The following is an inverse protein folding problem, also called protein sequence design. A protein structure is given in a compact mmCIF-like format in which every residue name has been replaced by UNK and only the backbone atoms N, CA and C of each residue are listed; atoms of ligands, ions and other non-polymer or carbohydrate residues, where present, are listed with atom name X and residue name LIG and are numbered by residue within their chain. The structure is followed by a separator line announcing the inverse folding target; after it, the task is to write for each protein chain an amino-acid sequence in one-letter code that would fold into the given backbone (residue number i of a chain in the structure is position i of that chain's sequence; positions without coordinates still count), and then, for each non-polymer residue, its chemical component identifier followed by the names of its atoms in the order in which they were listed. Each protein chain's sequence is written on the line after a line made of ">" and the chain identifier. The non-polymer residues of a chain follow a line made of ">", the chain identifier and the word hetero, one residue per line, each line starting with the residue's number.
data_IF_597789535999
#
_entry.id   IF_597789535999
#
_cell.length_a   1.000
_cell.length_b   1.000
_cell.length_c   1.000
_cell.angle_alpha   90.00
_cell.angle_beta   90.00
_cell.angle_gamma   90.00
#
_symmetry.space_group_name_H-M   'P 1'
#
loop_
_entity.id
_entity.type
_entity.pdbx_description
1 polymer ?
#
# COMPACT_ATOMS: atom_id res chain seq x y z
N UNK A 1 -0.18 4.52 1.77
CA UNK A 1 -1.12 3.85 1.23
C UNK A 1 -1.98 4.23 2.33
N UNK A 2 -3.26 4.02 1.99
CA UNK A 2 -4.94 3.77 2.70
C UNK A 2 -4.71 2.72 3.38
N UNK A 3 -5.07 2.84 4.86
CA UNK A 3 -5.81 0.98 4.86
C UNK A 3 -6.79 0.94 6.10
N UNK A 4 -7.46 -0.20 6.34
CA UNK A 4 -8.71 -0.46 6.68
C UNK A 4 -8.55 -2.23 7.23
N UNK A 5 -9.64 -2.67 8.01
CA UNK A 5 -9.50 -3.97 8.50
C UNK A 5 -9.71 -4.74 6.93
N UNK A 6 -8.97 -6.11 7.30
CA UNK A 6 -9.69 -6.92 6.17
C UNK A 6 -10.78 -7.62 6.06
N UNK A 7 -11.75 -7.47 7.21
CA UNK A 7 -12.76 -7.76 6.97
C UNK A 7 -13.93 -6.47 6.47
N UNK A 8 -13.44 -5.55 5.91
CA UNK A 8 -14.05 -4.14 5.29
C UNK A 8 -13.69 -4.04 4.19
N UNK A 9 -13.52 -4.53 3.73
CA UNK A 9 -12.99 -5.31 2.02
C UNK A 9 -13.84 -6.55 1.60
N UNK A 10 -14.64 -5.50 0.31
CA UNK A 10 -15.39 -6.38 -0.39
C UNK A 10 -14.87 -5.89 -1.85
N UNK A 11 -14.74 -7.03 -2.33
CA UNK A 11 -14.24 -7.07 -3.76
C UNK A 11 -15.27 -7.35 -4.52
N UNK A 12 -15.70 -6.07 -5.55
CA UNK A 12 -16.77 -6.56 -6.05
C UNK A 12 -16.19 -7.27 -7.55
N UNK A 13 -14.76 -7.20 -7.82
CA UNK A 13 -14.61 -8.10 -8.92
C UNK A 13 -13.39 -8.65 -8.98
N UNK A 14 -12.49 -10.02 -8.86
CA UNK A 14 -11.14 -9.79 -8.70
C UNK A 14 -10.39 -11.10 -9.44
N UNK A 15 -10.90 -11.40 -11.29
CA UNK A 15 -10.40 -12.07 -11.96
C UNK A 15 -9.35 -11.79 -12.03
N UNK A 16 -8.84 -10.66 -12.36
CA UNK A 16 -7.38 -10.18 -12.50
C UNK A 16 -6.71 -9.93 -11.70
N UNK A 17 -6.91 -10.48 -10.12
CA UNK A 17 -6.35 -10.10 -8.61
C UNK A 17 -5.49 -11.18 -8.61
N UNK A 18 -4.19 -11.22 -8.43
CA UNK A 18 -3.05 -12.17 -8.11
C UNK A 18 -2.47 -11.68 -6.99
N UNK A 19 -2.80 -12.41 -5.99
CA UNK A 19 -2.13 -12.46 -4.53
C UNK A 19 -0.33 -13.19 -4.52
N UNK A 20 0.46 -12.82 -4.10
CA UNK A 20 1.75 -13.19 -4.71
C UNK A 20 2.67 -12.69 -2.89
N UNK A 21 3.08 -13.79 -2.51
CA UNK A 21 3.68 -13.88 -0.99
C UNK A 21 5.09 -13.52 -1.15
N UNK A 22 5.27 -12.67 -1.09
CA UNK A 22 6.57 -11.91 -1.15
C UNK A 22 7.58 -12.57 0.01
N UNK A 23 6.89 -12.46 1.06
CA UNK A 23 7.98 -12.82 2.35
C UNK A 23 6.83 -13.75 2.84
N UNK A 24 7.50 -14.82 4.19
CA UNK A 24 6.93 -14.97 4.89
C UNK A 24 5.89 -14.53 5.58
N UNK A 25 6.01 -13.11 5.96
CA UNK A 25 5.27 -12.45 6.83
C UNK A 25 4.41 -11.83 6.02
N UNK A 26 4.43 -11.35 4.59
CA UNK A 26 3.89 -10.05 3.48
C UNK A 26 3.15 -10.75 2.53
N UNK A 27 1.94 -10.50 1.74
CA UNK A 27 1.60 -10.79 0.52
C UNK A 27 1.42 -9.15 0.10
N UNK A 28 1.10 -9.27 -1.25
CA UNK A 28 0.85 -8.10 -2.65
C UNK A 28 0.00 -8.79 -3.15
N UNK A 29 -1.25 -7.80 -3.46
CA UNK A 29 -2.02 -8.20 -4.45
C UNK A 29 -2.05 -6.96 -6.07
N UNK A 30 -2.00 -7.50 -6.60
CA UNK A 30 -1.90 -7.12 -7.75
C UNK A 30 -2.82 -7.45 -9.41
N UNK A 31 -2.75 -6.35 -10.16
CA UNK A 31 -3.17 -6.92 -11.03
C UNK A 31 -2.70 -7.25 -12.59
N UNK A 32 -3.33 -8.71 -13.09
CA UNK A 32 -2.44 -9.37 -13.82
C UNK A 32 -2.21 -9.11 -15.14
N UNK A 33 -2.88 -8.25 -15.41
CA UNK A 33 -3.07 -7.83 -17.04
C UNK A 33 -2.67 -6.40 -16.71
N UNK A 34 -2.68 -5.55 -16.17
CA UNK A 34 -1.31 -4.27 -15.84
C UNK A 34 -0.09 -3.88 -15.06
N UNK A 35 -0.15 -5.04 -14.31
CA UNK A 35 1.00 -4.77 -13.25
C UNK A 35 0.83 -4.13 -12.11
N UNK A 36 -0.06 -3.30 -11.98
CA UNK A 36 -0.52 -2.22 -11.07
C UNK A 36 -0.71 -3.03 -9.49
N UNK A 37 -0.22 -2.72 -8.98
CA UNK A 37 0.04 -2.64 -7.30
C UNK A 37 -1.35 -1.99 -6.47
N UNK A 38 -2.16 -3.05 -5.90
CA UNK A 38 -3.30 -2.83 -5.48
C UNK A 38 -3.77 -3.12 -3.88
N UNK A 39 -2.42 -4.11 -3.21
CA UNK A 39 -3.03 -4.07 -2.08
C UNK A 39 -1.21 -4.71 -1.77
N UNK A 40 -1.56 -4.94 -0.28
CA UNK A 40 -0.41 -5.26 0.67
C UNK A 40 -0.80 -5.69 2.11
N UNK A 41 -0.78 -7.05 1.95
CA UNK A 41 -1.54 -6.92 3.98
C UNK A 41 -0.15 -8.21 4.61
N UNK A 42 -0.17 -7.96 5.65
CA UNK A 42 0.89 -8.59 6.92
C UNK A 42 0.45 -9.85 6.71
N UNK A 43 1.20 -11.61 6.73
CA UNK A 43 0.36 -12.87 7.32
C UNK A 43 0.59 -12.98 8.50
N UNK A 44 -0.66 -13.74 9.52
CA UNK A 44 -2.36 -13.39 8.96
C UNK A 44 -2.17 -12.00 9.60
N UNK A 45 -1.86 -10.76 8.76
CA UNK A 45 -2.90 -9.68 8.98
C UNK A 45 -3.92 -9.13 9.19
N UNK A 46 -4.84 -8.00 10.39
CA UNK A 46 -5.82 -7.85 10.25
C UNK A 46 -6.43 -6.96 9.33
N UNK A 47 -5.45 -6.08 9.29
CA UNK A 47 -5.27 -4.94 7.92
C UNK A 47 -4.86 -5.02 6.59
N UNK A 48 -5.71 -4.48 4.86
CA UNK A 48 -5.47 -4.99 4.01
C UNK A 48 -4.76 -3.13 3.66
N UNK A 49 -3.43 -2.91 3.38
CA UNK A 49 -3.23 -1.73 3.10
C UNK A 49 -3.56 -1.79 1.23
N UNK A 50 -4.02 -0.48 0.72
CA UNK A 50 -4.76 -0.26 -0.39
C UNK A 50 -4.10 1.02 -1.17
N UNK A 51 -3.96 1.04 -2.06
CA UNK A 51 -2.62 1.63 -3.10
C UNK A 51 -3.29 2.90 -3.54
N UNK A 52 -3.16 4.43 -2.27
CA UNK A 52 -4.17 5.42 -2.63
C UNK A 52 -4.21 5.70 -4.02
N UNK A 53 -3.38 6.01 -4.88
CA UNK A 53 -3.76 6.50 -6.30
C UNK A 53 -5.00 5.13 -7.44
N UNK A 54 -5.14 4.25 -6.47
CA UNK A 54 -6.39 3.15 -7.10
C UNK A 54 -7.70 3.60 -6.80
N UNK A 55 -7.80 4.81 -5.70
CA UNK A 55 -8.79 5.30 -5.26
C UNK A 55 -9.51 6.29 -5.94
N UNK A 56 -11.01 6.50 -6.09
CA UNK A 56 -11.76 7.48 -6.66
C UNK A 56 -11.75 8.84 -6.62
N UNK A 57 -11.38 10.03 -7.24
CA UNK A 57 -11.34 11.17 -6.83
C UNK A 57 -12.64 11.49 -6.30
N UNK A 58 -13.05 12.16 -5.49
CA UNK A 58 -11.95 13.29 -4.24
C UNK A 58 -11.62 12.08 -3.28
N UNK A 59 -10.58 11.94 -3.25
CA UNK A 59 -10.14 10.82 -1.80
C UNK A 59 -10.17 11.24 -0.33
N UNK A 60 -10.01 12.68 -0.27
CA UNK A 60 -9.62 13.47 1.04
C UNK A 60 -8.70 13.37 1.60
N UNK A 61 -7.76 12.10 1.14
CA UNK A 61 -6.60 12.00 2.05
C UNK A 61 -5.80 12.67 2.21
N UNK A 62 -4.84 12.15 2.83
CA UNK A 62 -3.83 13.34 3.27
C UNK A 62 -2.13 12.17 3.66
N UNK A 63 -1.51 12.71 2.98
CA UNK A 63 -0.25 12.30 3.85
C UNK A 63 0.18 12.32 5.37
N UNK A 64 0.38 11.33 5.97
CA UNK A 64 0.32 11.41 7.35
C UNK A 64 2.06 11.33 7.79
N UNK A 65 2.81 10.48 7.35
CA UNK A 65 4.31 10.09 7.38
C UNK A 65 4.75 9.47 6.44
N UNK A 66 6.45 9.78 5.93
CA UNK A 66 7.33 9.28 5.57
C UNK A 66 8.40 8.01 5.69
N UNK A 67 7.73 6.74 5.63
CA UNK A 67 8.55 5.16 6.11
C UNK A 67 9.35 5.04 5.33
N UNK A 68 10.27 4.17 5.89
CA UNK A 68 11.46 3.77 5.03
C UNK A 68 12.32 4.70 4.12
N UNK A 69 12.80 5.49 5.07
CA UNK A 69 13.29 7.36 4.67
C UNK A 69 14.78 6.91 4.15
N UNK A 70 15.24 5.88 5.11
CA UNK A 70 17.31 5.23 4.91
C UNK A 70 16.79 4.85 3.89
N UNK A 71 16.16 3.88 2.89
CA UNK A 71 16.38 3.34 1.65
C UNK A 71 15.56 4.20 0.60
N UNK A 72 15.53 5.61 0.79
CA UNK A 72 15.42 6.31 -0.19
C UNK A 72 16.30 7.14 -0.82
N UNK A 73 16.11 6.96 -2.25
CA UNK A 73 17.49 7.43 -3.39
C UNK A 73 17.78 9.07 -3.36
N UNK A 74 18.92 9.23 -3.40
CA UNK A 74 19.33 10.80 -3.31
C UNK A 74 18.67 12.10 -4.21
N UNK A 75 18.29 11.54 -5.66
CA UNK A 75 17.60 12.38 -6.30
C UNK A 75 16.68 13.17 -5.76
N UNK A 76 15.79 13.61 -5.10
CA UNK A 76 14.87 13.90 -4.53
C UNK A 76 14.88 14.08 -2.89
N UNK A 77 14.19 15.71 -2.12
CA UNK A 77 14.00 16.45 -1.40
C UNK A 77 12.26 15.48 -0.40
N UNK A 78 12.07 15.42 0.75
CA UNK A 78 10.80 15.36 1.72
C UNK A 78 11.19 16.67 2.75
N UNK A 79 10.35 17.48 1.45
CA UNK A 79 9.96 18.82 1.88
C UNK A 79 8.43 19.56 2.84
N UNK A 80 7.51 18.64 3.33
CA UNK A 80 6.31 18.76 3.55
C UNK A 80 6.31 18.95 5.30
N UNK A 81 7.33 18.68 5.53
CA UNK A 81 7.75 18.85 7.35
C UNK A 81 6.99 17.44 8.12
N UNK A 82 6.61 16.49 7.60
CA UNK A 82 5.73 15.45 7.38
C UNK A 82 6.89 14.37 8.60
N UNK A 83 6.66 13.75 9.78
CA UNK A 83 7.09 12.54 10.29
C UNK A 83 8.12 11.65 8.75
N UNK A 84 9.41 11.07 9.66
CA UNK A 84 9.98 10.58 8.82
C UNK A 84 10.71 9.47 9.89
N UNK A 85 10.55 8.59 9.12
CA UNK A 85 11.08 7.21 9.77
C UNK A 85 12.07 6.58 8.30
N UNK A 86 13.64 5.81 9.58
CA UNK A 86 14.67 5.44 8.91
C UNK A 86 14.22 3.72 8.00
N UNK A 87 14.22 3.43 9.16
CA UNK A 87 13.93 1.75 8.92
C UNK A 87 12.86 1.22 9.81
N UNK A 88 12.13 -0.06 9.37
CA UNK A 88 11.13 -0.70 10.30
C UNK A 88 11.85 -2.38 10.05
#
# INVERSE_FOLDING_TARGET
>A
MAACGSADIRLLASSTLRWYRSSDKAERGFCSRCGSNLFWRAAPGSETFVAAGTLDPPTGLRLSKHIFVGSKSDFYDLTDGLPQEQEG
#
